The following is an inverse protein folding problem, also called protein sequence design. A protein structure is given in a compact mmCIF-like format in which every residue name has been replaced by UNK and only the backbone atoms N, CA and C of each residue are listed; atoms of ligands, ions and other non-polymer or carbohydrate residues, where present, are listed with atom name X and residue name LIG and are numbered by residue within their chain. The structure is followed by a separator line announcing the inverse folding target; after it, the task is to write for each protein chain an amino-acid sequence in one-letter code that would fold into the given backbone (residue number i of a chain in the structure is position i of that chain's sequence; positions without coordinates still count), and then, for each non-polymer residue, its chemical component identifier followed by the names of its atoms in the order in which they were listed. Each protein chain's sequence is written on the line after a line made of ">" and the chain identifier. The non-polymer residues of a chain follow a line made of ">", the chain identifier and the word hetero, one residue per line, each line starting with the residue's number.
data_IF_168693464522
#
_entry.id   IF_168693464522
#
_cell.length_a   1.000
_cell.length_b   1.000
_cell.length_c   1.000
_cell.angle_alpha   90.00
_cell.angle_beta   90.00
_cell.angle_gamma   90.00
#
_symmetry.space_group_name_H-M   'P 1'
#
loop_
_entity.id
_entity.type
_entity.pdbx_description
1 polymer ?
#
# COMPACT_ATOMS: atom_id res chain seq x y z
N UNK A 1 -6.53 5.25 -30.66
CA UNK A 1 -5.47 5.74 -29.65
C UNK A 1 -4.74 4.42 -28.64
N UNK A 2 -3.59 4.29 -28.31
CA UNK A 2 -2.85 3.12 -27.50
C UNK A 2 -3.79 3.90 -26.31
N UNK A 3 -4.39 2.63 -25.11
CA UNK A 3 -4.73 2.34 -23.92
C UNK A 3 -3.83 3.13 -23.26
N UNK A 4 -4.34 4.20 -22.21
CA UNK A 4 -3.35 4.75 -21.29
C UNK A 4 -2.97 3.58 -20.27
N UNK A 5 -2.20 2.29 -19.94
CA UNK A 5 -2.17 1.95 -18.89
C UNK A 5 -1.03 2.25 -17.99
N UNK A 6 -1.37 2.55 -16.78
CA UNK A 6 -0.48 2.57 -15.47
C UNK A 6 0.27 1.03 -15.36
N UNK A 7 1.47 1.35 -15.23
CA UNK A 7 2.17 -0.14 -15.34
C UNK A 7 2.33 -0.33 -13.55
N UNK A 8 2.92 -1.42 -13.15
CA UNK A 8 3.03 -1.59 -12.02
C UNK A 8 4.14 -1.03 -11.33
N UNK A 9 4.66 -0.79 -10.36
CA UNK A 9 5.74 -0.68 -9.90
C UNK A 9 7.01 -1.74 -10.24
N UNK A 10 8.39 -1.13 -10.30
CA UNK A 10 10.00 -1.79 -10.31
C UNK A 10 10.52 -1.58 -8.88
N UNK A 11 10.74 -2.94 -8.61
CA UNK A 11 11.34 -3.29 -7.36
C UNK A 11 12.12 -2.24 -6.40
N UNK A 12 12.48 -1.71 -7.22
CA UNK A 12 13.73 0.13 -7.06
C UNK A 12 12.98 1.05 -6.55
N UNK A 13 11.05 1.07 -7.00
CA UNK A 13 10.44 2.20 -6.56
C UNK A 13 9.63 1.67 -5.51
N UNK A 14 10.27 0.55 -4.31
CA UNK A 14 9.54 0.24 -3.71
C UNK A 14 10.10 0.82 -2.36
N UNK A 15 9.92 0.96 -0.99
CA UNK A 15 10.34 0.95 -0.08
C UNK A 15 10.19 0.28 0.93
N UNK A 16 11.18 -0.56 1.63
CA UNK A 16 11.18 -1.01 3.01
C UNK A 16 11.43 -0.35 4.18
N UNK A 17 9.71 -0.24 5.03
CA UNK A 17 10.03 0.33 6.23
C UNK A 17 9.58 -0.56 7.54
N UNK A 18 10.30 -0.22 8.30
CA UNK A 18 10.17 -1.18 9.69
C UNK A 18 8.81 -0.34 9.71
N UNK A 19 7.59 -1.64 10.16
CA UNK A 19 6.43 -1.06 10.70
C UNK A 19 6.64 -0.76 12.36
N UNK A 20 6.99 -2.21 12.78
CA UNK A 20 6.91 -2.40 14.36
C UNK A 20 7.83 -3.37 15.00
N UNK A 21 8.27 -3.09 15.99
CA UNK A 21 9.75 -3.57 16.22
C UNK A 21 8.63 -4.92 17.71
N UNK A 22 9.15 -5.97 17.13
CA UNK A 22 8.60 -7.11 18.67
C UNK A 22 9.42 -7.87 19.37
N UNK A 23 9.06 -8.78 20.69
CA UNK A 23 10.42 -9.20 20.90
C UNK A 23 11.09 -10.41 20.20
N UNK A 24 10.54 -10.89 19.50
CA UNK A 24 11.08 -11.97 18.08
C UNK A 24 11.11 -11.45 16.72
N UNK A 25 11.15 -10.53 16.38
CA UNK A 25 11.12 -10.20 15.01
C UNK A 25 10.38 -8.63 14.88
N UNK A 26 10.31 -8.25 13.27
CA UNK A 26 9.80 -7.38 12.63
C UNK A 26 9.16 -7.58 12.16
N UNK A 27 7.74 -6.25 11.29
CA UNK A 27 7.14 -6.48 10.35
C UNK A 27 7.90 -4.97 9.44
N UNK A 28 7.78 -5.30 8.46
CA UNK A 28 8.17 -4.67 6.94
C UNK A 28 6.66 -3.73 6.39
N UNK A 29 6.46 -2.69 5.92
CA UNK A 29 5.43 -2.27 5.07
C UNK A 29 6.45 -1.66 4.16
N UNK A 30 5.74 -1.72 2.71
CA UNK A 30 5.71 -1.20 1.54
C UNK A 30 5.50 -0.08 1.44
N UNK A 31 6.38 0.71 0.74
CA UNK A 31 6.06 2.28 0.41
C UNK A 31 6.40 2.39 -0.91
N UNK A 32 5.83 3.45 -1.41
CA UNK A 32 6.78 4.21 -2.80
C UNK A 32 6.41 5.51 -2.27
N UNK A 33 7.29 6.53 -2.59
CA UNK A 33 7.77 7.98 -2.56
C UNK A 33 7.08 8.79 -3.84
N UNK A 34 6.63 9.90 -3.66
CA UNK A 34 5.68 11.00 -4.79
C UNK A 34 6.67 10.75 -6.01
N UNK A 35 7.68 10.66 -5.91
CA UNK A 35 8.43 11.21 -7.13
C UNK A 35 8.50 9.97 -8.32
N UNK A 36 8.37 8.94 -8.06
CA UNK A 36 7.50 7.63 -8.52
C UNK A 36 6.60 7.65 -8.88
N UNK A 37 5.37 8.36 -8.49
CA UNK A 37 4.30 8.93 -8.72
C UNK A 37 4.39 9.97 -9.78
N UNK A 38 5.17 10.63 -9.72
CA UNK A 38 5.37 11.86 -10.94
C UNK A 38 6.12 11.19 -12.06
N UNK A 39 7.01 10.61 -12.28
CA UNK A 39 7.63 9.58 -12.82
C UNK A 39 6.71 8.90 -13.70
N UNK A 40 6.08 7.66 -13.34
CA UNK A 40 4.28 7.19 -14.18
C UNK A 40 3.48 8.38 -14.38
N UNK A 41 3.11 9.15 -14.01
CA UNK A 41 2.21 10.30 -14.32
C UNK A 41 3.13 10.90 -15.86
N UNK A 42 4.07 10.98 -15.80
CA UNK A 42 4.87 11.78 -17.12
C UNK A 42 5.14 10.99 -18.10
N UNK A 43 5.62 9.13 -17.59
CA UNK A 43 5.23 8.67 -19.17
C UNK A 43 3.94 8.17 -19.63
N UNK A 44 2.76 8.00 -18.63
CA UNK A 44 1.48 7.94 -19.01
C UNK A 44 0.52 9.07 -19.96
N UNK A 45 0.83 9.99 -18.89
CA UNK A 45 -0.02 11.02 -19.40
C UNK A 45 0.78 12.57 -20.65
N UNK A 46 2.30 12.19 -20.02
CA UNK A 46 2.84 13.61 -20.30
C UNK A 46 3.12 14.50 -18.96
N UNK A 47 4.26 15.26 -19.63
CA UNK A 47 4.71 16.25 -18.27
C UNK A 47 3.16 17.48 -18.59
N UNK A 48 2.26 17.46 -19.68
CA UNK A 48 1.29 18.30 -19.78
C UNK A 48 -0.12 17.82 -19.64
N UNK A 49 -0.30 16.43 -19.12
CA UNK A 49 -1.40 15.98 -19.43
C UNK A 49 -1.98 15.42 -18.29
N UNK A 50 -1.33 15.95 -17.42
CA UNK A 50 -1.61 15.83 -15.55
C UNK A 50 -1.26 17.07 -14.57
N UNK A 51 -1.95 17.29 -13.98
CA UNK A 51 -1.84 18.27 -13.01
C UNK A 51 -2.60 18.07 -11.57
N UNK A 52 -1.92 19.21 -10.50
CA UNK A 52 -2.28 18.96 -9.07
C UNK A 52 -2.18 20.43 -8.56
N UNK A 53 -3.37 20.39 -7.43
CA UNK A 53 -3.55 20.97 -6.46
C UNK A 53 -4.03 20.85 -4.76
N UNK A 54 -3.58 21.55 -4.03
CA UNK A 54 -4.01 21.15 -2.74
C UNK A 54 -5.06 21.98 -2.01
N UNK A 55 -6.04 21.33 -1.56
CA UNK A 55 -7.07 22.46 -0.92
C UNK A 55 -7.48 21.57 0.82
N UNK A 56 -7.51 22.96 1.28
CA UNK A 56 -7.99 22.72 3.23
C UNK A 56 -9.33 21.81 2.64
N UNK A 57 -9.78 21.03 3.53
CA UNK A 57 -11.39 20.65 3.61
C UNK A 57 -11.21 20.79 5.30
N UNK A 58 -12.01 21.35 6.04
CA UNK A 58 -11.79 21.28 7.53
C UNK A 58 -10.30 21.82 8.13
N UNK A 59 -10.28 20.60 8.70
CA UNK A 59 -8.34 20.58 8.87
C UNK A 59 -7.45 19.57 7.95
N UNK A 60 -7.94 18.96 7.06
CA UNK A 60 -7.56 18.02 6.43
C UNK A 60 -7.00 18.87 4.92
N UNK A 61 -5.85 18.06 4.27
CA UNK A 61 -5.01 18.67 3.28
C UNK A 61 -5.62 17.84 2.24
N UNK A 62 -6.44 17.74 1.15
CA UNK A 62 -6.73 17.14 -0.04
C UNK A 62 -5.88 17.72 -1.13
N UNK A 63 -5.45 16.48 -1.90
CA UNK A 63 -4.55 16.41 -2.93
C UNK A 63 -5.75 16.06 -4.19
N UNK A 64 -5.80 17.17 -4.99
CA UNK A 64 -6.62 16.71 -6.06
C UNK A 64 -6.21 16.65 -7.38
N UNK A 65 -5.87 15.36 -7.74
CA UNK A 65 -4.88 15.26 -9.14
C UNK A 65 -6.39 15.06 -10.01
N UNK A 66 -5.43 16.13 -11.38
CA UNK A 66 -5.91 15.88 -12.36
C UNK A 66 -5.38 15.16 -13.96
N UNK A 67 -6.01 14.79 -15.10
CA UNK A 67 -5.75 14.46 -15.70
C UNK A 67 -6.53 14.73 -16.69
N UNK A 68 -5.59 14.52 -18.11
CA UNK A 68 -6.61 15.43 -18.92
C UNK A 68 -6.92 13.83 -20.54
N UNK A 69 -8.49 14.20 -20.38
CA UNK A 69 -9.06 13.09 -20.92
C UNK A 69 -9.46 13.37 -22.15
N UNK A 70 -8.71 12.78 -23.55
CA UNK A 70 -8.46 13.25 -24.93
C UNK A 70 -9.69 12.74 -25.39
N UNK A 71 -10.86 12.07 -24.98
CA UNK A 71 -11.86 11.77 -25.48
C UNK A 71 -13.37 12.66 -25.32
N UNK A 72 -13.31 12.99 -23.91
CA UNK A 72 -14.26 13.49 -23.37
C UNK A 72 -13.45 15.24 -23.34
N UNK A 73 -12.30 15.78 -24.05
CA UNK A 73 -11.63 16.84 -24.16
C UNK A 73 -12.21 17.57 -22.59
N UNK A 74 -11.65 17.04 -21.47
CA UNK A 74 -12.27 17.54 -19.95
C UNK A 74 -10.96 17.37 -19.12
N UNK A 75 -10.91 17.96 -17.83
CA UNK A 75 -9.98 17.36 -16.69
C UNK A 75 -10.79 16.78 -15.76
N UNK A 76 -10.13 15.07 -16.34
CA UNK A 76 -11.08 14.01 -15.02
C UNK A 76 -10.29 14.38 -13.64
N UNK A 77 -10.62 14.48 -12.39
CA UNK A 77 -9.85 14.78 -11.06
C UNK A 77 -10.65 13.19 -10.32
N UNK A 78 -9.42 12.90 -9.58
CA UNK A 78 -9.60 11.99 -8.64
C UNK A 78 -8.69 13.15 -7.15
N UNK A 79 -9.12 12.46 -5.83
CA UNK A 79 -8.84 13.14 -4.42
C UNK A 79 -8.71 12.28 -3.47
N UNK A 80 -7.67 12.45 -2.59
CA UNK A 80 -7.79 12.33 -1.48
C UNK A 80 -6.82 12.87 -0.26
N UNK A 81 -7.29 12.67 1.01
CA UNK A 81 -6.60 13.24 2.27
C UNK A 81 -5.17 12.63 2.51
N UNK A 82 -4.31 13.72 2.85
CA UNK A 82 -3.33 12.88 3.42
C UNK A 82 -2.80 13.37 5.00
N UNK A 83 -2.62 12.31 6.09
CA UNK A 83 -2.30 12.20 6.84
C UNK A 83 -1.13 13.24 7.58
N UNK A 84 -0.68 14.16 8.40
CA UNK A 84 0.33 15.01 8.51
C UNK A 84 1.73 13.96 9.15
N UNK A 85 2.83 14.37 9.01
CA UNK A 85 3.93 13.30 9.85
C UNK A 85 4.45 14.30 10.76
N UNK A 86 5.30 13.45 11.90
CA UNK A 86 5.63 13.75 13.03
C UNK A 86 6.41 14.89 12.40
N UNK A 87 7.17 14.78 11.97
CA UNK A 87 8.54 15.65 11.57
C UNK A 87 8.49 16.80 10.15
N UNK A 88 7.67 16.96 9.37
CA UNK A 88 7.56 17.99 8.32
C UNK A 88 6.03 18.24 8.29
N UNK A 89 5.18 19.10 9.28
CA UNK A 89 3.68 18.32 9.16
C UNK A 89 2.66 18.86 7.48
N UNK A 90 3.05 19.55 7.47
CA UNK A 90 2.56 20.25 5.85
C UNK A 90 3.27 19.80 4.91
N UNK A 91 4.48 19.37 4.33
CA UNK A 91 4.67 18.60 3.68
C UNK A 91 4.87 17.59 3.30
N UNK A 92 4.45 16.09 4.74
CA UNK A 92 4.32 15.46 4.48
C UNK A 92 2.91 15.34 4.49
N UNK A 93 2.09 15.93 5.01
CA UNK A 93 0.33 15.83 4.10
C UNK A 93 0.20 16.07 3.07
N UNK A 94 0.91 17.09 2.23
CA UNK A 94 0.72 17.13 0.62
C UNK A 94 1.56 16.28 0.29
N UNK A 95 2.59 15.33 0.73
CA UNK A 95 3.11 14.14 -0.19
C UNK A 95 2.15 12.95 -0.31
N UNK A 96 1.45 13.00 0.88
CA UNK A 96 0.93 11.44 1.48
C UNK A 96 -0.64 11.47 0.53
N UNK A 97 -1.34 12.62 0.65
CA UNK A 97 -2.10 13.46 -0.28
C UNK A 97 -2.02 12.68 -1.48
N UNK A 98 -1.09 13.25 -2.20
CA UNK A 98 -1.07 12.99 -3.46
C UNK A 98 -0.49 11.78 -4.18
N UNK A 99 0.06 11.06 -2.97
CA UNK A 99 0.27 9.68 -3.12
C UNK A 99 -1.16 8.75 -3.33
N UNK A 100 -2.08 9.31 -1.95
CA UNK A 100 -2.94 8.55 -2.24
C UNK A 100 -3.95 8.74 -3.17
N UNK A 101 -3.99 10.04 -3.82
CA UNK A 101 -4.44 10.43 -4.89
C UNK A 101 -3.97 9.47 -6.36
N UNK A 102 -3.06 9.31 -6.54
CA UNK A 102 -2.37 8.78 -7.41
C UNK A 102 -2.86 6.77 -7.31
N UNK A 103 -2.90 6.48 -6.09
CA UNK A 103 -3.95 5.72 -6.07
C UNK A 103 -4.81 5.12 -6.29
N UNK A 104 -5.89 6.41 -6.66
CA UNK A 104 -7.09 6.52 -7.28
C UNK A 104 -6.59 6.11 -8.85
N UNK A 105 -5.95 6.38 -9.18
CA UNK A 105 -5.91 6.32 -10.51
C UNK A 105 -5.07 4.94 -11.02
N UNK A 106 -4.39 4.13 -9.91
CA UNK A 106 -3.97 2.71 -10.24
C UNK A 106 -2.15 2.38 -9.82
N UNK A 107 -2.12 3.92 -9.42
CA UNK A 107 -0.33 3.86 -9.44
C UNK A 107 -0.02 3.42 -7.70
N UNK A 108 0.92 2.16 -8.10
CA UNK A 108 1.26 1.54 -6.59
C UNK A 108 -0.16 0.74 -6.03
N UNK A 109 -1.11 0.51 -6.56
CA UNK A 109 -2.22 -0.41 -6.04
C UNK A 109 -1.82 -1.35 -5.63
N UNK A 110 -0.79 -2.45 -6.41
CA UNK A 110 0.04 -3.46 -5.73
C UNK A 110 0.26 -3.37 -4.09
N UNK A 111 0.84 -2.24 -4.00
CA UNK A 111 0.99 -2.60 -2.46
C UNK A 111 0.31 -2.58 -1.38
N UNK A 112 -1.61 -2.59 -2.19
CA UNK A 112 -2.39 -3.01 -0.62
C UNK A 112 -2.69 -4.39 -0.51
N UNK A 113 -2.14 -4.91 -1.76
CA UNK A 113 -2.45 -6.47 -1.92
C UNK A 113 -1.20 -7.24 -1.37
N UNK A 114 0.18 -6.25 -0.67
CA UNK A 114 1.22 -6.72 -0.25
C UNK A 114 0.82 -8.14 0.99
N UNK A 115 1.50 -8.99 0.90
CA UNK A 115 1.50 -9.83 2.38
C UNK A 115 1.85 -9.47 3.99
N UNK A 116 1.60 -10.11 4.60
CA UNK A 116 2.14 -10.12 5.94
C UNK A 116 3.56 -10.04 5.94
N UNK A 117 4.50 -8.80 5.96
CA UNK A 117 5.82 -9.15 5.96
C UNK A 117 6.21 -9.37 7.46
N UNK A 118 6.43 -10.40 7.96
CA UNK A 118 7.68 -10.71 8.82
C UNK A 118 8.73 -11.46 9.04
N UNK A 119 9.94 -10.60 9.72
CA UNK A 119 11.30 -10.96 9.81
C UNK A 119 11.82 -11.72 10.84
N UNK A 120 11.78 -12.67 11.48
CA UNK A 120 12.49 -13.09 12.49
C UNK A 120 13.54 -12.05 12.79
N UNK A 121 13.87 -12.21 14.67
CA UNK A 121 14.88 -11.15 15.11
C UNK A 121 15.79 -12.02 14.69
N UNK A 122 16.70 -13.46 14.32
CA UNK A 122 17.37 -13.86 14.08
C UNK A 122 18.50 -13.53 12.69
N UNK A 123 17.45 -13.41 11.88
CA UNK A 123 17.71 -12.33 10.69
C UNK A 123 18.00 -10.93 10.74
N UNK A 124 17.61 -10.21 11.61
CA UNK A 124 17.76 -8.82 11.66
C UNK A 124 18.79 -8.47 12.27
N UNK A 125 19.77 -7.43 12.38
CA UNK A 125 20.45 -6.87 13.10
C UNK A 125 19.89 -5.77 14.70
N UNK A 126 20.03 -6.09 15.49
CA UNK A 126 19.27 -5.27 16.07
C UNK A 126 20.20 -3.86 16.82
N UNK A 127 19.72 -2.70 17.31
CA UNK A 127 20.65 -1.84 18.03
C UNK A 127 19.74 -0.66 19.12
N UNK A 128 20.16 0.27 18.99
CA UNK A 128 19.83 1.16 20.10
C UNK A 128 19.74 2.23 19.90
N UNK A 129 18.83 3.31 19.63
CA UNK A 129 18.93 4.99 19.15
C UNK A 129 17.81 5.07 20.09
N UNK A 130 18.45 6.33 20.86
CA UNK A 130 17.57 7.72 21.92
C UNK A 130 17.17 6.37 23.16
N UNK A 131 17.68 5.36 23.61
CA UNK A 131 17.31 4.51 24.55
C UNK A 131 15.85 3.56 24.24
N UNK A 132 16.00 3.15 23.00
CA UNK A 132 14.62 2.68 22.12
C UNK A 132 15.98 1.82 21.05
N UNK A 133 14.73 0.55 21.38
CA UNK A 133 15.37 -0.86 20.38
C UNK A 133 15.41 -0.06 18.68
N UNK A 134 16.17 -0.13 18.00
CA UNK A 134 16.05 0.47 16.48
C UNK A 134 16.81 -1.16 15.59
N UNK A 135 16.09 -1.23 14.54
CA UNK A 135 16.98 -1.88 13.58
C UNK A 135 18.14 -1.25 12.61
N UNK A 136 19.26 -2.06 12.53
CA UNK A 136 20.78 -1.54 11.53
C UNK A 136 20.38 -1.68 10.21
N UNK A 137 19.49 -2.77 10.02
CA UNK A 137 19.63 -3.50 8.50
C UNK A 137 18.32 -2.37 7.71
N UNK A 138 19.06 -2.01 6.56
CA UNK A 138 18.20 -1.49 5.76
C UNK A 138 17.59 -2.89 4.74
N UNK A 139 16.72 -2.56 4.18
CA UNK A 139 15.67 -3.65 3.20
C UNK A 139 15.70 -3.21 1.91
N UNK A 140 15.38 -4.45 0.56
CA UNK A 140 14.74 -3.95 -0.51
C UNK A 140 14.08 -4.85 -0.95
N UNK A 141 13.29 -4.54 -1.74
CA UNK A 141 12.21 -5.36 -2.99
C UNK A 141 13.82 -6.01 -3.91
N UNK A 142 14.03 -7.11 -3.74
CA UNK A 142 14.97 -7.73 -4.64
C UNK A 142 13.89 -8.34 -5.95
N UNK A 143 12.42 -8.80 -5.88
CA UNK A 143 11.92 -9.12 -7.37
C UNK A 143 10.40 -9.13 -6.73
N UNK A 144 9.57 -8.82 -7.22
CA UNK A 144 8.39 -8.55 -7.19
C UNK A 144 7.31 -9.09 -8.43
N UNK A 145 6.45 -9.79 -8.01
CA UNK A 145 5.45 -10.21 -9.42
C UNK A 145 4.00 -10.07 -8.95
N UNK A 146 3.14 -9.21 -9.70
CA UNK A 146 1.63 -9.53 -9.86
C UNK A 146 0.83 -9.53 -10.64
N UNK A 147 -0.41 -9.93 -10.56
CA UNK A 147 -1.48 -10.54 -11.41
C UNK A 147 -1.87 -9.29 -12.53
N UNK A 148 -2.25 -9.51 -13.15
CA UNK A 148 -3.82 -8.09 -13.81
C UNK A 148 -4.06 -7.42 -13.14
N UNK A 149 -5.00 -7.89 -12.06
CA UNK A 149 -5.68 -7.07 -10.88
C UNK A 149 -4.37 -6.50 -10.08
N UNK A 150 -3.29 -6.21 -10.22
CA UNK A 150 -2.42 -5.64 -9.21
C UNK A 150 -2.53 -6.25 -7.97
N UNK A 151 -2.60 -7.73 -7.93
CA UNK A 151 -2.33 -8.20 -6.62
C UNK A 151 -1.06 -8.74 -6.59
N UNK A 152 -0.26 -8.97 -5.46
CA UNK A 152 0.98 -9.42 -5.27
C UNK A 152 0.96 -10.98 -5.66
N UNK A 153 1.81 -11.62 -6.26
CA UNK A 153 1.60 -12.95 -6.17
C UNK A 153 3.08 -13.88 -6.11
N UNK A 154 4.10 -12.76 -5.96
CA UNK A 154 5.71 -13.31 -5.46
C UNK A 154 6.56 -12.32 -5.05
N UNK A 155 7.27 -12.59 -3.98
CA UNK A 155 7.82 -11.08 -3.15
C UNK A 155 9.11 -11.54 -2.74
N UNK A 156 10.43 -11.14 -2.76
CA UNK A 156 11.24 -11.18 -2.01
C UNK A 156 12.31 -10.40 -1.52
N UNK A 157 12.39 -10.13 -0.81
CA UNK A 157 13.36 -8.90 0.06
C UNK A 157 14.32 -9.44 0.57
N UNK A 158 15.35 -8.72 0.73
CA UNK A 158 16.88 -8.74 1.41
C UNK A 158 17.02 -7.55 1.90
N UNK A 159 18.49 -8.36 2.68
CA UNK A 159 18.82 -6.89 3.61
C UNK A 159 19.78 -6.07 3.05
N UNK A 160 20.69 -5.45 3.20
CA UNK A 160 22.07 -4.30 2.32
C UNK A 160 22.96 -5.50 2.28
N UNK A 161 23.29 -6.60 2.36
CA UNK A 161 24.03 -7.91 2.67
C UNK A 161 23.65 -8.72 1.13
N UNK A 162 22.71 -8.51 0.76
CA UNK A 162 22.07 -8.87 -0.45
C UNK A 162 21.26 -10.57 0.29
N UNK A 163 21.78 -10.93 1.32
CA UNK A 163 20.73 -11.45 2.02
C UNK A 163 19.43 -12.04 2.07
N UNK A 164 18.60 -13.19 1.88
CA UNK A 164 17.16 -13.49 1.67
C UNK A 164 16.79 -13.25 2.92
N UNK A 165 15.63 -12.07 3.34
CA UNK A 165 15.06 -11.82 4.58
C UNK A 165 14.05 -12.59 4.77
N UNK A 166 12.91 -12.29 3.62
CA UNK A 166 11.80 -12.57 3.57
C UNK A 166 11.70 -13.09 2.47
N UNK A 167 10.21 -14.14 2.00
CA UNK A 167 9.77 -14.82 0.21
C UNK A 167 8.57 -14.89 0.38
N UNK A 168 8.23 -14.45 -0.73
CA UNK A 168 6.14 -14.76 -0.41
C UNK A 168 6.30 -15.32 -1.49
N UNK A 169 5.00 -16.31 -2.15
CA UNK A 169 4.67 -17.23 -3.49
C UNK A 169 3.31 -17.37 -2.99
N UNK A 170 2.39 -17.01 -3.67
CA UNK A 170 0.63 -17.46 -3.75
C UNK A 170 0.66 -18.49 -3.93
N UNK A 171 0.17 -19.02 -3.59
CA UNK A 171 -0.21 -20.57 -3.80
C UNK A 171 -0.96 -20.83 -4.84
N UNK A 172 -1.28 -22.01 -5.76
CA UNK A 172 -1.72 -22.14 -6.96
C UNK A 172 -3.49 -22.15 -6.74
N UNK A 173 -4.07 -22.67 -5.43
CA UNK A 173 -5.31 -22.91 -5.09
C UNK A 173 -5.42 -21.15 -4.40
N UNK A 174 -5.12 -20.61 -4.54
CA UNK A 174 -5.66 -18.80 -4.37
C UNK A 174 -5.40 -18.63 -5.68
N UNK A 175 -5.25 -18.65 -6.20
CA UNK A 175 -5.07 -18.35 -7.79
C UNK A 175 -6.46 -18.14 -8.52
N UNK A 176 -6.88 -19.72 -8.25
CA UNK A 176 -7.73 -20.15 -9.09
C UNK A 176 -9.39 -19.30 -8.58
N UNK A 177 -9.60 -18.64 -6.98
CA UNK A 177 -10.23 -18.15 -6.62
C UNK A 177 -10.46 -16.78 -7.11
N UNK A 178 -9.11 -16.29 -7.64
CA UNK A 178 -9.40 -14.95 -8.27
C UNK A 178 -9.62 -14.46 -9.74
N UNK A 179 -9.52 -15.89 -10.30
CA UNK A 179 -9.59 -15.97 -11.97
C UNK A 179 -11.86 -16.29 -11.87
N UNK A 180 -12.29 -17.05 -10.97
CA UNK A 180 -14.07 -17.29 -10.63
C UNK A 180 -14.65 -16.19 -10.54
N UNK A 181 -14.21 -15.01 -10.15
CA UNK A 181 -14.89 -14.42 -9.71
C UNK A 181 -15.79 -13.38 -10.41
N UNK A 182 -15.18 -13.73 -12.01
CA UNK A 182 -16.35 -12.95 -13.08
C UNK A 182 -17.87 -13.03 -13.14
N UNK A 183 -17.72 -14.79 -12.19
CA UNK A 183 -18.81 -15.41 -13.08
C UNK A 183 -20.17 -15.50 -11.44
N UNK A 184 -19.78 -15.14 -10.38
CA UNK A 184 -21.14 -15.12 -9.57
C UNK A 184 -21.16 -13.86 -8.89
N UNK A 185 -22.50 -13.29 -8.85
CA UNK A 185 -22.77 -12.46 -7.92
C UNK A 185 -22.85 -12.60 -6.78
N UNK A 186 -22.25 -11.90 -5.69
CA UNK A 186 -21.96 -12.22 -4.13
C UNK A 186 -23.22 -12.85 -3.59
N UNK A 187 -23.08 -14.14 -3.11
CA UNK A 187 -23.57 -14.31 -2.04
C UNK A 187 -22.75 -13.84 -0.75
N UNK A 188 -23.18 -12.95 -0.33
CA UNK A 188 -22.75 -12.27 1.21
C UNK A 188 -22.89 -13.60 2.00
N UNK A 189 -22.26 -14.14 2.29
CA UNK A 189 -22.18 -15.09 3.68
C UNK A 189 -22.53 -14.29 5.04
N UNK A 190 -23.78 -14.57 5.19
CA UNK A 190 -24.35 -13.69 6.42
C UNK A 190 -23.55 -14.38 7.43
N UNK A 191 -22.98 -14.19 8.46
CA UNK A 191 -22.49 -14.47 9.46
C UNK A 191 -23.76 -15.01 10.24
N UNK A 192 -23.37 -16.74 10.79
CA UNK A 192 -24.60 -17.02 11.59
C UNK A 192 -24.79 -16.86 12.87
N UNK A 193 -26.27 -16.85 13.09
CA UNK A 193 -26.24 -16.16 14.28
C UNK A 193 -25.50 -16.52 15.37
N UNK A 194 -25.36 -17.85 15.06
CA UNK A 194 -24.88 -18.96 16.01
C UNK A 194 -22.89 -17.79 16.52
N UNK A 195 -22.32 -17.60 15.15
CA UNK A 195 -21.57 -16.84 15.27
C UNK A 195 -21.13 -15.59 15.67
N UNK A 196 -22.69 -14.70 15.27
CA UNK A 196 -23.12 -13.67 16.06
C UNK A 196 -22.97 -13.51 18.02
N UNK A 197 -23.74 -14.50 18.02
CA UNK A 197 -23.99 -15.07 19.18
C UNK A 197 -22.72 -14.86 20.42
N UNK A 198 -21.68 -15.95 19.81
CA UNK A 198 -20.18 -16.08 20.56
C UNK A 198 -19.40 -14.78 20.21
N UNK A 199 -19.57 -13.96 18.94
CA UNK A 199 -18.94 -12.59 19.28
C UNK A 199 -19.41 -11.45 20.49
N UNK A 200 -20.63 -12.00 20.74
CA UNK A 200 -21.07 -10.77 21.56
C UNK A 200 -21.09 -11.01 23.19
N UNK A 201 -20.99 -12.46 23.32
CA UNK A 201 -20.27 -12.98 24.54
C UNK A 201 -19.33 -13.02 24.81
N UNK A 202 -18.04 -12.99 23.88
CA UNK A 202 -16.70 -12.61 23.93
C UNK A 202 -16.57 -11.04 24.37
N UNK A 203 -17.29 -10.28 23.76
CA UNK A 203 -17.43 -8.49 23.55
C UNK A 203 -17.49 -8.24 25.34
N UNK A 204 -18.83 -9.17 25.86
CA UNK A 204 -19.16 -8.80 27.12
C UNK A 204 -18.31 -9.36 27.86
N UNK A 205 -17.70 -9.94 27.67
CA UNK A 205 -16.17 -10.82 28.55
C UNK A 205 -15.36 -9.89 28.79
N UNK A 206 -14.65 -9.34 27.59
CA UNK A 206 -13.88 -8.74 27.37
C UNK A 206 -13.99 -6.85 27.78
N UNK A 207 -15.49 -6.32 28.11
CA UNK A 207 -15.65 -4.90 29.17
C UNK A 207 -15.64 -4.00 27.75
N UNK A 208 -15.40 -4.06 26.38
CA UNK A 208 -15.10 -3.14 25.37
C UNK A 208 -16.59 -2.75 25.04
N UNK A 209 -17.23 -1.67 25.22
CA UNK A 209 -18.53 -1.15 24.44
C UNK A 209 -18.39 -0.39 23.60
N UNK A 210 -19.55 -0.87 22.59
CA UNK A 210 -19.06 0.18 21.42
C UNK A 210 -20.21 1.82 21.71
N UNK A 211 -19.23 2.55 21.59
CA UNK A 211 -19.56 3.65 21.27
C UNK A 211 -20.16 4.30 20.13
#
# INVERSE_FOLDING_TARGET
>A
MAEKRIRNLNPEEIECRVGAIMEQGITLLLYKNARVDQTILDEVFGICGWQRRHNMIGNELYCILSIWDDEKKQWVQKEDVGTESDYEKAKGAASDSFKRACFNIGIGRELYSAPFIYIPINKVRMGEKNGRKSVKDSFSVKMIQTSADKVITALEIVNQRSEKVFSYQMSEAASIQVADSEGEKEQVQRISEEKIQILYAELGRTGVTMQ
#
